data_IF_532766412045
#
_entry.id   IF_532766412045
#
_cell.length_a   1.000
_cell.length_b   1.000
_cell.length_c   1.000
_cell.angle_alpha   90.00
_cell.angle_beta   90.00
_cell.angle_gamma   90.00
#
_symmetry.space_group_name_H-M   'P 1'
#
loop_
_entity.id
_entity.type
_entity.pdbx_description
1 polymer ?
#
# COMPACT_ATOMS: atom_id res chain seq x y z
N UNK A 1 -7.56 -4.74 -20.20
CA UNK A 1 -5.48 -4.64 -19.83
C UNK A 1 -4.94 -5.24 -20.59
N UNK A 2 -4.88 -6.43 -20.96
CA UNK A 2 -4.15 -7.38 -22.17
C UNK A 2 -4.69 -6.78 -23.39
N UNK A 3 -5.19 -6.83 -23.92
CA UNK A 3 -6.14 -6.38 -25.50
C UNK A 3 -5.19 -5.05 -25.75
N UNK A 4 -5.68 -3.91 -24.35
CA UNK A 4 -5.40 -2.28 -24.43
C UNK A 4 -3.88 -2.76 -24.74
N UNK A 5 -2.86 -3.20 -23.86
CA UNK A 5 -1.78 -3.17 -23.89
C UNK A 5 -0.80 -3.53 -25.50
N UNK A 6 -1.53 -4.81 -25.93
CA UNK A 6 -1.48 -5.20 -27.23
C UNK A 6 -2.07 -4.35 -28.75
N UNK A 7 -2.83 -3.86 -28.48
CA UNK A 7 -3.28 -2.58 -29.51
C UNK A 7 -2.69 -0.93 -29.11
N UNK A 8 -1.60 -0.36 -28.01
CA UNK A 8 -0.93 0.23 -27.89
C UNK A 8 0.44 -0.43 -28.62
N UNK A 9 0.76 -1.30 -29.46
CA UNK A 9 1.87 -2.03 -30.10
C UNK A 9 2.26 -3.29 -29.12
N UNK A 10 2.26 -3.43 -27.68
CA UNK A 10 2.74 -4.28 -27.13
C UNK A 10 2.84 -5.77 -27.80
N UNK A 11 4.37 -6.66 -28.30
CA UNK A 11 4.62 -7.83 -28.52
C UNK A 11 3.90 -8.99 -27.64
N UNK A 12 4.66 -8.84 -26.58
CA UNK A 12 4.01 -9.99 -25.24
C UNK A 12 3.43 -8.91 -24.16
N UNK A 13 2.42 -9.56 -23.80
CA UNK A 13 2.20 -8.89 -22.41
C UNK A 13 2.27 -9.85 -21.34
N UNK A 14 2.28 -9.90 -20.35
CA UNK A 14 2.71 -10.88 -19.12
C UNK A 14 1.99 -10.30 -17.65
N UNK A 15 0.89 -10.44 -16.86
CA UNK A 15 0.05 -10.54 -15.65
C UNK A 15 0.99 -11.21 -14.56
N UNK A 16 1.34 -10.34 -13.46
CA UNK A 16 2.26 -10.60 -12.48
C UNK A 16 1.05 -10.08 -11.04
N UNK A 17 1.40 -10.91 -10.25
CA UNK A 17 0.33 -10.35 -8.84
C UNK A 17 1.42 -9.28 -8.09
N UNK A 18 0.69 -8.08 -7.76
CA UNK A 18 1.56 -6.85 -7.13
C UNK A 18 2.15 -7.68 -6.06
N UNK A 19 2.44 -8.06 -5.13
CA UNK A 19 2.94 -9.07 -4.29
C UNK A 19 4.03 -9.32 -4.53
N UNK A 20 4.18 -10.51 -5.57
CA UNK A 20 4.95 -11.09 -6.23
C UNK A 20 5.91 -10.19 -6.73
N UNK A 21 5.53 -8.90 -7.24
CA UNK A 21 6.24 -8.12 -7.85
C UNK A 21 6.87 -7.31 -6.43
N UNK A 22 6.30 -6.85 -6.03
CA UNK A 22 7.03 -6.19 -4.50
C UNK A 22 7.87 -7.44 -3.63
N UNK A 23 7.93 -8.15 -3.63
CA UNK A 23 8.77 -9.36 -3.00
C UNK A 23 9.79 -9.46 -3.62
N UNK A 24 10.06 -9.16 -4.86
CA UNK A 24 11.19 -9.14 -5.76
C UNK A 24 11.97 -7.89 -6.29
N UNK A 25 10.89 -6.73 -6.18
CA UNK A 25 11.50 -5.37 -6.09
C UNK A 25 12.14 -5.29 -4.52
N UNK A 26 11.72 -5.45 -3.84
CA UNK A 26 12.13 -5.61 -2.41
C UNK A 26 13.55 -6.59 -2.13
N UNK A 27 13.52 -7.05 -3.17
CA UNK A 27 15.23 -8.03 -3.21
C UNK A 27 14.97 -9.49 -2.22
N UNK A 28 13.30 -9.83 -2.05
CA UNK A 28 13.46 -11.36 -1.31
C UNK A 28 13.54 -12.43 -2.75
N UNK A 29 13.88 -13.43 -1.80
CA UNK A 29 14.35 -14.35 -3.43
C UNK A 29 12.95 -15.82 -3.01
N UNK A 30 12.18 -15.12 -4.36
CA UNK A 30 10.67 -15.82 -4.01
C UNK A 30 11.03 -17.34 -4.31
N UNK A 31 12.06 -17.60 -4.60
CA UNK A 31 12.39 -19.45 -5.61
C UNK A 31 12.59 -20.34 -3.50
N UNK A 32 12.35 -19.80 -3.09
CA UNK A 32 12.45 -19.86 -1.69
C UNK A 32 11.10 -20.52 -1.29
N UNK A 33 11.20 -21.74 -0.57
CA UNK A 33 9.94 -21.77 0.25
C UNK A 33 9.26 -21.42 1.64
N UNK A 34 10.23 -20.19 1.75
CA UNK A 34 10.26 -19.44 3.12
C UNK A 34 9.04 -18.88 3.13
N UNK A 35 7.85 -18.37 3.76
CA UNK A 35 6.48 -17.00 3.79
C UNK A 35 7.45 -15.79 4.26
N UNK A 36 6.75 -15.55 3.21
CA UNK A 36 7.08 -13.90 2.96
C UNK A 36 5.53 -12.80 3.25
N UNK A 37 5.72 -11.94 4.17
CA UNK A 37 4.31 -11.08 3.85
C UNK A 37 4.52 -9.99 3.67
N UNK A 38 3.76 -9.67 2.46
CA UNK A 38 3.85 -8.51 1.39
C UNK A 38 2.48 -7.01 2.14
N UNK A 39 3.10 -5.74 1.88
CA UNK A 39 1.80 -4.99 2.43
C UNK A 39 2.17 -3.86 1.29
N UNK A 40 1.21 -3.98 0.20
CA UNK A 40 1.16 -2.68 -0.83
C UNK A 40 0.25 -1.87 -0.70
N UNK A 41 0.48 -0.81 0.16
CA UNK A 41 -0.74 0.24 0.53
C UNK A 41 -0.25 1.53 -0.68
N UNK A 42 -1.55 1.51 -1.93
CA UNK A 42 -1.22 2.11 -3.03
C UNK A 42 -1.99 3.44 -3.05
N UNK A 43 -2.76 3.88 -3.73
CA UNK A 43 -3.19 5.24 -3.83
C UNK A 43 -4.96 4.47 -3.19
N UNK A 44 -5.62 3.95 -4.35
CA UNK A 44 -6.91 3.23 -3.84
C UNK A 44 -7.11 2.24 -3.53
N UNK A 45 -6.05 0.95 -3.59
CA UNK A 45 -6.28 -0.42 -2.72
C UNK A 45 -5.01 -0.54 -1.71
N UNK A 46 -5.14 -1.44 -1.30
CA UNK A 46 -4.00 -2.01 0.06
C UNK A 46 -4.25 -4.33 -0.29
N UNK A 47 -2.93 -3.94 -0.87
CA UNK A 47 -2.93 -5.96 -0.80
C UNK A 47 -2.17 -5.81 0.29
N UNK A 48 -2.42 -7.18 0.99
CA UNK A 48 -1.85 -8.32 1.71
C UNK A 48 -1.50 -9.08 1.44
N UNK A 49 -0.33 -10.01 1.10
CA UNK A 49 -0.02 -11.06 0.73
C UNK A 49 0.63 -12.00 1.60
N UNK A 50 0.98 -13.23 1.47
CA UNK A 50 1.78 -14.38 1.78
C UNK A 50 2.22 -14.99 0.14
N UNK A 51 3.46 -14.77 0.44
CA UNK A 51 4.43 -14.96 -0.95
C UNK A 51 5.25 -16.09 -0.65
N UNK A 52 5.49 -17.39 -1.34
CA UNK A 52 6.21 -18.54 -0.88
C UNK A 52 6.56 -19.16 -2.63
N UNK A 53 7.44 -20.02 -2.30
CA UNK A 53 7.61 -20.20 -3.95
C UNK A 53 7.59 -20.16 -5.14
N UNK A 54 7.31 -18.86 -4.94
CA UNK A 54 7.47 -18.18 -6.31
C UNK A 54 5.96 -17.86 -6.42
N UNK A 55 4.98 -17.43 -5.87
CA UNK A 55 3.61 -17.59 -5.71
C UNK A 55 3.22 -16.73 -4.60
N UNK A 56 1.61 -16.11 -4.77
CA UNK A 56 0.48 -16.15 -3.43
C UNK A 56 0.40 -17.41 -2.93
N UNK A 57 0.48 -17.96 -1.35
CA UNK A 57 -0.16 -18.60 -0.84
C UNK A 57 -1.86 -18.16 -0.60
N UNK A 58 -1.55 -16.71 0.49
CA UNK A 58 -2.93 -16.43 0.89
C UNK A 58 -2.70 -14.50 0.15
N UNK A 59 -3.79 -13.68 -0.07
CA UNK A 59 -4.05 -12.48 -0.06
C UNK A 59 -5.54 -11.95 0.24
N UNK A 60 -4.93 -10.81 0.33
CA UNK A 60 -6.44 -9.81 0.50
C UNK A 60 -6.23 -8.62 -0.10
N UNK A 61 -7.24 -7.80 -0.55
CA UNK A 61 -7.18 -6.71 -1.21
C UNK A 61 -8.45 -5.82 -1.17
N UNK A 62 -7.86 -4.86 -0.69
CA UNK A 62 -8.92 -4.23 0.34
C UNK A 62 -9.13 -2.35 -0.75
N UNK A 63 -10.43 -1.64 -1.02
CA UNK A 63 -10.20 0.01 -1.09
C UNK A 63 -10.25 0.32 -0.15
N UNK A 64 -8.66 -0.20 0.66
CA UNK A 64 -9.03 1.13 1.92
C UNK A 64 -7.46 1.55 1.58
N UNK A 65 -7.06 2.69 1.15
CA UNK A 65 -5.50 3.44 0.52
C UNK A 65 -5.22 4.80 0.93
N UNK A 66 -4.28 5.12 -0.01
CA UNK A 66 -3.89 7.00 0.35
C UNK A 66 -5.29 7.63 0.27
N UNK A 67 -5.97 7.57 -0.76
CA UNK A 67 -7.24 8.42 -0.92
C UNK A 67 -8.50 8.32 0.43
N UNK A 68 -8.49 6.89 0.70
CA UNK A 68 -8.68 6.25 2.24
C UNK A 68 -8.72 7.65 3.51
N UNK A 69 -7.59 7.87 3.66
CA UNK A 69 -6.96 8.53 4.46
C UNK A 69 -7.08 9.70 3.99
N UNK A 70 -7.05 10.45 2.80
CA UNK A 70 -7.01 12.11 1.96
C UNK A 70 -8.74 12.16 2.82
N UNK A 71 -9.86 11.25 2.36
CA UNK A 71 -11.38 11.60 2.37
C UNK A 71 -11.70 11.48 4.14
N UNK A 72 -10.71 10.90 5.06
CA UNK A 72 -10.70 10.75 6.51
C UNK A 72 -10.45 12.55 6.57
N UNK A 73 -9.35 12.60 6.20
CA UNK A 73 -8.78 14.06 6.43
C UNK A 73 -10.15 15.05 6.19
N UNK A 74 -10.68 14.93 4.92
CA UNK A 74 -11.48 16.11 4.49
C UNK A 74 -13.08 15.73 5.59
N UNK A 75 -13.27 14.75 5.91
CA UNK A 75 -14.63 14.22 7.37
C UNK A 75 -13.84 15.17 8.10
N UNK A 76 -12.80 14.70 8.74
CA UNK A 76 -12.28 15.20 10.19
C UNK A 76 -12.62 17.12 10.48
N UNK A 77 -11.55 17.46 9.30
CA UNK A 77 -11.77 18.90 9.07
C UNK A 77 -12.86 19.42 9.20
N UNK A 78 -13.87 19.22 7.85
CA UNK A 78 -15.58 19.25 8.00
C UNK A 78 -16.35 19.29 9.71
N UNK A 79 -16.08 18.11 10.72
CA UNK A 79 -16.64 17.81 11.49
C UNK A 79 -15.94 18.47 12.43
N UNK A 80 -14.30 18.67 12.78
CA UNK A 80 -14.25 20.16 13.57
C UNK A 80 -14.13 21.30 13.64
N UNK A 81 -13.92 21.73 12.25
CA UNK A 81 -13.99 23.12 12.22
C UNK A 81 -14.96 23.48 11.47
N UNK A 82 -15.98 23.29 10.46
CA UNK A 82 -16.51 23.81 10.06
C UNK A 82 -16.08 24.03 8.60
N UNK A 83 -14.70 23.38 8.43
CA UNK A 83 -14.45 23.81 7.07
C UNK A 83 -14.43 22.88 5.70
N UNK A 84 -14.78 23.32 4.45
CA UNK A 84 -14.56 22.55 3.52
C UNK A 84 -13.26 22.53 3.28
N UNK A 85 -12.50 21.25 2.78
CA UNK A 85 -11.50 21.32 2.35
C UNK A 85 -11.50 20.39 0.77
N UNK A 86 -10.77 20.56 -0.32
CA UNK A 86 -10.35 19.66 -1.57
C UNK A 86 -9.36 18.55 -0.83
N UNK A 87 -9.68 17.27 -1.56
CA UNK A 87 -8.71 16.17 -1.52
C UNK A 87 -7.27 16.50 -2.01
N UNK A 88 -7.05 17.24 -2.69
CA UNK A 88 -5.58 18.05 -3.03
C UNK A 88 -4.83 18.55 -1.83
N UNK A 89 -5.60 18.96 -0.87
CA UNK A 89 -5.39 19.87 0.82
C UNK A 89 -5.65 19.05 1.27
N UNK A 90 -6.15 17.84 1.00
CA UNK A 90 -5.87 16.75 2.31
C UNK A 90 -5.05 15.84 1.71
N UNK A 91 -4.16 15.59 0.92
CA UNK A 91 -3.18 14.58 0.31
C UNK A 91 -1.98 15.45 0.45
N UNK A 92 -1.65 16.53 0.91
CA UNK A 92 -0.90 17.43 0.89
C UNK A 92 -0.63 17.72 2.31
N UNK A 93 -1.72 17.42 3.33
CA UNK A 93 -1.87 17.38 4.77
C UNK A 93 -1.44 15.94 5.00
N UNK A 94 -2.03 14.51 4.37
CA UNK A 94 -1.50 13.81 4.98
C UNK A 94 0.28 13.27 4.58
N UNK A 95 1.00 14.53 3.67
CA UNK A 95 2.28 13.85 2.99
C UNK A 95 3.05 14.65 4.17
N UNK A 96 2.44 15.63 4.50
CA UNK A 96 3.21 16.95 5.28
C UNK A 96 3.74 16.04 7.03
N UNK A 97 2.31 16.40 7.27
CA UNK A 97 2.06 15.79 8.85
C UNK A 97 1.66 14.38 8.98
N UNK A 98 0.68 13.98 7.84
CA UNK A 98 0.59 12.82 8.45
C UNK A 98 0.89 11.70 9.46
N UNK A 99 0.31 11.26 10.54
CA UNK A 99 0.82 10.04 10.94
C UNK A 99 -0.20 9.16 11.85
N UNK A 100 0.03 8.15 12.23
CA UNK A 100 -0.76 7.19 12.45
C UNK A 100 -0.14 6.40 13.84
N UNK A 101 0.39 7.57 14.79
CA UNK A 101 1.48 7.10 16.07
C UNK A 101 2.06 8.59 16.46
N UNK A 102 1.65 8.85 17.66
CA UNK A 102 2.63 10.17 18.11
C UNK A 102 3.52 10.67 17.75
N UNK A 103 4.57 11.60 17.03
CA UNK A 103 5.50 12.10 16.64
C UNK A 103 5.91 12.85 18.04
N UNK A 104 7.33 12.55 17.67
CA UNK A 104 8.06 13.75 18.59
C UNK A 104 8.28 14.68 18.59
N UNK A 105 8.02 15.17 17.65
CA UNK A 105 7.88 16.65 16.92
C UNK A 105 6.67 16.67 16.47
N UNK A 106 5.61 17.94 17.06
CA UNK A 106 4.87 17.79 16.71
C UNK A 106 4.88 18.93 15.37
N UNK A 107 4.84 17.77 14.23
CA UNK A 107 3.94 19.42 12.79
C UNK A 107 2.85 20.07 12.77
N UNK A 108 2.92 21.03 12.14
CA UNK A 108 1.48 22.04 12.39
C UNK A 108 1.98 22.78 10.41
N UNK A 109 0.69 22.53 9.98
CA UNK A 109 0.35 23.03 8.88
C UNK A 109 -0.58 24.12 8.50
N UNK A 110 -0.52 24.99 7.90
CA UNK A 110 -1.70 26.13 7.62
C UNK A 110 -2.73 25.33 6.20
N UNK A 111 -3.21 25.00 6.65
CA UNK A 111 -4.88 25.26 5.07
C UNK A 111 -5.93 26.12 5.07
N UNK A 112 -5.96 26.27 4.03
CA UNK A 112 -7.41 26.89 3.38
C UNK A 112 -8.60 26.16 2.78
N UNK A 113 -9.40 26.69 3.14
CA UNK A 113 -10.47 26.09 2.58
C UNK A 113 -12.01 26.72 2.98
N UNK A 114 -13.22 26.90 2.28
CA UNK A 114 -14.30 27.13 2.80
C UNK A 114 -14.97 27.15 4.26
N UNK A 115 -15.05 28.38 4.75
CA UNK A 115 -16.12 28.32 6.22
C UNK A 115 -17.48 27.61 5.78
N UNK A 116 -18.29 26.77 6.55
CA UNK A 116 -19.36 26.05 6.24
C UNK A 116 -20.44 27.11 6.69
N UNK A 117 -19.93 27.90 7.91
CA UNK A 117 -21.08 28.73 8.79
C UNK A 117 -21.63 29.83 7.60
N UNK A 118 -20.62 30.79 6.94
CA UNK A 118 -20.47 31.38 6.18
C UNK A 118 -20.16 31.85 4.78
N UNK A 119 -19.76 30.71 4.07
CA UNK A 119 -19.12 30.36 3.32
C UNK A 119 -17.97 31.52 2.21
N UNK A 120 -17.25 31.84 3.39
CA UNK A 120 -16.34 32.96 3.19
C UNK A 120 -14.78 31.73 3.50
N UNK A 121 -13.82 32.29 2.84
CA UNK A 121 -12.34 31.66 2.81
C UNK A 121 -12.21 31.94 4.27
N UNK A 122 -11.38 30.99 5.11
CA UNK A 122 -10.98 30.63 6.32
C UNK A 122 -9.40 29.63 5.96
N UNK A 123 -8.82 30.49 7.16
CA UNK A 123 -7.45 29.64 7.04
C UNK A 123 -7.66 29.05 8.27
N UNK A 124 -7.29 27.94 9.07
CA UNK A 124 -6.74 27.55 10.19
C UNK A 124 -5.61 26.19 10.31
N UNK A 125 -5.11 25.95 11.68
CA UNK A 125 -3.59 25.19 11.72
C UNK A 125 -4.22 23.91 12.08
N UNK A 126 -3.36 23.16 11.52
CA UNK A 126 -4.03 22.20 11.90
C UNK A 126 -2.14 20.89 12.37
N UNK A 127 -2.68 20.00 13.47
CA UNK A 127 -1.29 19.66 14.18
C UNK A 127 -1.37 17.99 13.51
N UNK A 128 0.16 17.27 13.72
CA UNK A 128 -0.35 16.18 13.29
C UNK A 128 -0.58 15.11 14.06
N UNK A 129 -0.43 15.31 15.66
CA UNK A 129 -1.55 14.49 16.15
C UNK A 129 -3.20 14.89 16.47
N UNK A 130 -3.71 15.67 15.27
CA UNK A 130 -5.08 15.33 15.20
C UNK A 130 -5.38 14.62 14.38
N UNK A 131 -4.52 14.57 13.17
CA UNK A 131 -4.69 13.71 12.45
C UNK A 131 -4.66 11.71 12.77
N UNK A 132 -4.25 12.07 13.67
CA UNK A 132 -4.28 10.49 14.40
C UNK A 132 -5.56 10.29 14.42
N UNK A 133 -6.54 10.70 14.87
CA UNK A 133 -8.00 11.09 15.07
C UNK A 133 -8.64 10.03 13.34
N UNK A 134 -8.04 11.34 12.76
CA UNK A 134 -8.47 11.21 11.52
C UNK A 134 -8.42 9.48 10.69
N UNK A 135 -7.40 8.75 11.22
CA UNK A 135 -6.53 7.76 10.35
C UNK A 135 -7.55 6.56 11.29
N UNK A 136 -8.18 6.43 12.66
CA UNK A 136 -8.40 5.18 12.99
C UNK A 136 -9.00 4.35 11.98
N UNK A 137 -10.36 4.62 11.79
CA UNK A 137 -10.99 4.24 10.90
C UNK A 137 -10.56 3.29 9.74
N UNK A 138 -9.59 4.06 9.10
CA UNK A 138 -8.69 3.60 7.47
C UNK A 138 -7.62 2.56 8.12
N UNK A 139 -7.21 2.71 9.14
CA UNK A 139 -5.79 1.76 9.78
C UNK A 139 -6.54 0.83 10.33
N UNK A 140 -7.83 1.01 11.33
CA UNK A 140 -8.38 -0.48 12.03
C UNK A 140 -9.07 -1.34 10.85
N UNK A 141 -9.19 -1.18 9.52
CA UNK A 141 -9.51 -1.83 7.96
C UNK A 141 -8.45 -2.60 7.78
N UNK A 142 -7.00 -1.67 7.67
CA UNK A 142 -6.17 -2.53 7.00
C UNK A 142 -5.64 -3.61 8.19
N UNK A 143 -6.06 -3.25 9.66
CA UNK A 143 -5.49 -3.83 10.61
C UNK A 143 -6.32 -5.58 10.81
N UNK A 144 -7.61 -5.52 10.09
CA UNK A 144 -8.32 -6.28 10.47
C UNK A 144 -8.36 -7.28 9.36
N UNK A 145 -7.96 -6.70 8.24
CA UNK A 145 -7.52 -7.49 6.55
C UNK A 145 -6.10 -8.56 6.91
N UNK A 146 -4.92 -7.18 7.92
CA UNK A 146 -3.93 -8.10 8.02
C UNK A 146 -3.85 -9.47 8.96
N UNK A 147 -4.97 -9.29 10.46
CA UNK A 147 -5.20 -10.38 10.89
C UNK A 147 -5.69 -11.70 9.96
N UNK A 148 -7.04 -11.21 9.09
CA UNK A 148 -7.57 -11.86 8.40
C UNK A 148 -6.71 -12.82 7.74
N UNK A 149 -5.34 -12.25 6.79
CA UNK A 149 -4.87 -13.04 6.32
C UNK A 149 -3.94 -13.85 6.81
N UNK A 150 -3.24 -13.65 8.66
CA UNK A 150 -2.58 -14.05 9.21
C UNK A 150 -3.16 -15.47 9.49
N UNK A 151 -4.81 -15.14 9.94
CA UNK A 151 -5.54 -16.22 10.48
C UNK A 151 -5.91 -17.26 8.83
N UNK A 152 -5.81 -17.17 8.22
CA UNK A 152 -5.92 -18.73 7.12
C UNK A 152 -4.47 -18.44 6.50
N UNK A 153 -3.26 -18.32 6.85
CA UNK A 153 -1.70 -18.47 6.18
C UNK A 153 -1.61 -20.05 7.43
N UNK A 154 -1.16 -20.62 6.78
CA UNK A 154 -0.73 -22.02 6.85
C UNK A 154 0.06 -22.01 8.39
N UNK A 155 0.64 -22.28 9.55
CA UNK A 155 0.91 -22.33 10.93
C UNK A 155 2.41 -22.17 10.22
N UNK A 156 2.88 -23.35 8.93
CA UNK A 156 4.43 -23.31 9.11
C UNK A 156 5.08 -21.78 8.21
N UNK A 157 4.19 -21.39 7.33
CA UNK A 157 4.65 -19.84 6.89
C UNK A 157 4.46 -18.46 7.97
N UNK A 158 3.52 -18.87 8.59
CA UNK A 158 3.46 -18.08 9.74
C UNK A 158 5.01 -17.88 10.55
N UNK A 159 5.21 -19.11 10.98
CA UNK A 159 6.20 -19.39 11.98
C UNK A 159 7.72 -18.45 11.11
N UNK A 160 7.34 -18.59 9.57
CA UNK A 160 8.66 -18.11 9.11
C UNK A 160 8.75 -16.23 8.93
N UNK A 161 7.41 -15.78 9.44
CA UNK A 161 7.16 -14.43 9.59
C UNK A 161 8.05 -13.81 11.05
N UNK A 162 8.08 -14.63 11.81
CA UNK A 162 8.98 -14.25 13.15
C UNK A 162 10.06 -13.91 12.31
N UNK A 163 11.16 -14.46 11.35
CA UNK A 163 12.56 -14.37 10.78
C UNK A 163 12.53 -13.27 9.89
N UNK A 164 11.65 -13.47 8.84
CA UNK A 164 11.56 -12.92 7.48
C UNK A 164 10.84 -11.22 8.00
N UNK A 165 9.74 -11.13 8.59
CA UNK A 165 8.79 -9.79 8.85
C UNK A 165 7.88 -9.25 8.06
N UNK A 166 7.40 -8.37 8.01
CA UNK A 166 6.24 -8.04 7.56
C UNK A 166 7.04 -6.87 6.20
N UNK A 167 6.91 -6.82 4.77
CA UNK A 167 7.80 -5.96 3.72
C UNK A 167 6.66 -5.39 3.55
N UNK A 168 6.88 -3.60 3.60
CA UNK A 168 5.65 -2.64 3.25
C UNK A 168 6.35 -1.82 1.68
N UNK A 169 5.03 -1.94 1.41
CA UNK A 169 5.25 -1.13 -0.41
C UNK A 169 4.53 -0.01 -0.39
N UNK A 170 4.13 0.78 -1.30
CA UNK A 170 3.35 1.98 -1.95
C UNK A 170 3.46 2.78 -0.94
N UNK A 171 3.14 3.98 -1.76
CA UNK A 171 2.99 5.10 -1.38
C UNK A 171 2.60 5.77 0.39
N UNK A 172 1.30 4.96 0.52
CA UNK A 172 0.69 5.09 1.39
C UNK A 172 1.72 4.35 2.88
N UNK A 173 2.37 3.50 2.69
CA UNK A 173 3.22 2.97 3.91
C UNK A 173 4.18 4.12 4.31
N UNK A 174 3.87 4.96 3.13
CA UNK A 174 5.07 6.07 3.95
C UNK A 174 4.55 7.34 5.00
N UNK A 175 3.38 6.82 5.01
CA UNK A 175 2.68 7.51 6.41
C UNK A 175 3.16 7.28 7.65
N UNK A 176 3.81 8.35 8.48
CA UNK A 176 4.60 8.44 9.68
C UNK A 176 4.06 7.27 10.47
N UNK A 177 5.00 6.18 11.31
CA UNK A 177 4.54 5.29 12.02
C UNK A 177 3.88 4.20 11.86
N UNK A 178 3.46 3.87 10.52
CA UNK A 178 2.72 2.97 10.11
C UNK A 178 2.88 1.69 10.25
N UNK A 179 4.25 1.38 10.09
CA UNK A 179 4.98 0.25 10.18
C UNK A 179 5.03 0.04 11.64
N UNK A 180 5.59 0.80 12.87
CA UNK A 180 5.70 0.26 14.20
C UNK A 180 3.81 -0.06 15.01
N UNK A 181 3.24 0.62 13.90
CA UNK A 181 1.79 0.35 14.41
C UNK A 181 1.33 -1.24 14.17
N UNK A 182 1.65 -1.29 13.07
CA UNK A 182 1.25 -3.09 11.93
C UNK A 182 2.26 -3.83 13.04
N UNK A 183 3.22 -3.31 13.52
CA UNK A 183 4.40 -4.18 14.01
C UNK A 183 3.99 -4.58 15.75
N UNK A 184 3.33 -3.31 16.23
CA UNK A 184 2.33 -3.53 17.42
C UNK A 184 1.32 -4.30 17.35
N UNK A 185 0.75 -4.45 16.50
CA UNK A 185 -0.98 -5.09 16.51
C UNK A 185 -0.69 -6.59 15.94
N UNK A 186 0.85 -6.95 15.00
CA UNK A 186 0.81 -8.26 15.17
C UNK A 186 2.00 -9.10 15.81
N UNK A 187 3.20 -7.94 16.30
CA UNK A 187 4.00 -8.78 17.10
C UNK A 187 5.24 -9.12 16.30
N UNK A 188 4.84 -9.11 14.88
CA UNK A 188 5.91 -8.93 13.49
C UNK A 188 6.52 -7.88 13.26
N UNK A 189 8.20 -8.23 13.56
CA UNK A 189 9.13 -7.24 12.95
C UNK A 189 8.39 -6.62 10.87
N UNK A 190 8.21 -5.41 11.30
CA UNK A 190 7.48 -4.64 9.76
C UNK A 190 8.95 -3.40 9.35
N UNK A 191 9.36 -3.69 8.30
CA UNK A 191 10.16 -3.18 7.50
C UNK A 191 9.50 -2.26 6.02
N UNK A 192 9.32 -0.91 6.08
CA UNK A 192 9.09 -0.24 4.49
C UNK A 192 10.53 -0.39 3.55
N UNK A 193 10.23 -0.70 2.51
CA UNK A 193 11.17 -0.90 1.33
C UNK A 193 11.67 0.66 1.18
N UNK A 194 13.12 0.94 0.96
CA UNK A 194 13.31 2.15 0.50
C UNK A 194 13.02 3.16 -0.64
N UNK A 195 12.63 2.66 -1.57
CA UNK A 195 11.91 3.08 -3.20
C UNK A 195 10.22 2.23 -2.78
N UNK A 196 9.04 2.73 -1.95
CA UNK A 196 8.31 2.12 -1.49
C UNK A 196 6.90 2.19 -2.68
N UNK A 197 7.62 3.48 -3.79
CA UNK A 197 6.60 3.88 -4.18
C UNK A 197 6.35 3.05 -6.03
N UNK A 198 7.58 2.69 -6.29
CA UNK A 198 8.43 2.36 -7.30
C UNK A 198 8.64 0.53 -7.26
N UNK A 199 8.76 0.39 -5.76
CA UNK A 199 9.32 -1.01 -5.77
C UNK A 199 8.24 -2.34 -6.55
N UNK A 200 6.80 -2.20 -6.78
CA UNK A 200 6.43 -3.34 -7.54
C UNK A 200 6.89 -3.06 -8.85
N UNK A 201 7.02 -1.38 -9.20
CA UNK A 201 7.47 -1.69 -11.04
C UNK A 201 8.76 -2.05 -11.30
N UNK A 202 9.72 -1.98 -9.88
CA UNK A 202 11.20 -1.80 -10.61
C UNK A 202 11.21 -4.18 -9.90
N UNK A 203 10.68 -4.48 -9.15
CA UNK A 203 10.16 -5.91 -9.21
C UNK A 203 9.69 -6.44 -10.68
N UNK A 204 8.43 -5.68 -11.33
CA UNK A 204 8.20 -6.36 -12.29
C UNK A 204 9.16 -6.22 -13.65
N UNK A 205 10.11 -5.11 -13.22
CA UNK A 205 11.15 -4.78 -14.82
C UNK A 205 12.27 -6.13 -14.18
N UNK A 206 12.30 -6.46 -12.95
CA UNK A 206 13.05 -7.71 -12.43
C UNK A 206 12.74 -8.97 -13.22
N UNK A 207 11.63 -9.02 -12.99
CA UNK A 207 10.79 -10.46 -13.77
C UNK A 207 11.09 -10.22 -15.31
N UNK A 208 10.90 -9.61 -15.97
CA UNK A 208 11.11 -9.42 -17.37
C UNK A 208 12.53 -10.06 -17.70
N UNK A 209 13.48 -9.62 -16.74
CA UNK A 209 15.11 -11.00 -16.82
C UNK A 209 15.35 -12.65 -17.01
N UNK A 210 14.24 -12.55 -15.92
CA UNK A 210 14.21 -14.04 -15.61
C UNK A 210 12.54 -14.76 -16.44
N UNK A 211 12.45 -14.18 -17.30
CA UNK A 211 11.18 -14.66 -18.09
C UNK A 211 11.50 -16.10 -18.58
N UNK A 212 12.45 -16.58 -18.76
CA UNK A 212 13.10 -17.99 -19.44
C UNK A 212 12.50 -18.86 -18.29
N UNK A 213 13.11 -18.29 -17.06
CA UNK A 213 13.28 -19.31 -16.28
C UNK A 213 11.96 -19.54 -15.68
N UNK A 214 11.10 -19.01 -15.59
CA UNK A 214 9.51 -19.22 -15.03
C UNK A 214 9.36 -20.36 -15.34
N UNK A 215 8.56 -21.01 -14.23
CA UNK A 215 7.87 -22.06 -14.43
C UNK A 215 6.47 -21.45 -14.70
N UNK A 216 5.58 -22.20 -15.68
CA UNK A 216 4.36 -21.58 -16.26
C UNK A 216 2.96 -21.39 -14.74
N UNK A 217 3.25 -21.83 -13.13
CA UNK A 217 2.74 -21.46 -12.70
C UNK A 217 2.92 -19.89 -12.08
N UNK A 218 3.92 -18.90 -12.82
CA UNK A 218 4.32 -17.69 -11.77
C UNK A 218 3.47 -16.80 -12.76
N UNK A 219 2.93 -16.74 -14.16
CA UNK A 219 2.02 -16.05 -14.49
C UNK A 219 1.13 -16.80 -15.57
N UNK A 220 -0.18 -16.23 -14.77
CA UNK A 220 -1.44 -16.52 -15.09
C UNK A 220 -1.83 -16.37 -16.23
N UNK A 221 -1.22 -15.93 -17.46
CA UNK A 221 -1.92 -14.94 -18.61
C UNK A 221 -0.58 -14.27 -19.45
N UNK A 222 -0.41 -14.90 -20.59
CA UNK A 222 0.34 -14.25 -21.63
C UNK A 222 -0.64 -14.46 -22.80
N UNK A 223 -0.42 -13.06 -23.54
CA UNK A 223 -1.15 -13.22 -25.30
C UNK A 223 0.26 -12.62 -25.34
N UNK A 224 0.31 -13.93 -27.07
CA UNK A 224 1.70 -12.99 -28.31
C UNK A 224 0.57 -12.67 -29.20
N UNK A 225 1.01 -11.24 -29.85
CA UNK A 225 0.19 -11.22 -30.77
C UNK A 225 0.84 -11.50 -32.33
N UNK A 226 -0.37 -11.95 -32.63
CA UNK A 226 -0.31 -12.42 -33.37
C UNK A 226 -0.04 -11.67 -35.24
N UNK A 227 1.16 -11.44 -35.53
CA UNK A 227 1.70 -10.66 -36.52
C UNK A 227 0.74 -10.95 -38.26
N UNK A 228 -0.53 -10.66 -38.22
CA UNK A 228 -0.88 -10.59 -39.38
C UNK A 228 0.05 -10.68 -40.68
N UNK A 229 0.44 -11.77 -41.00
CA UNK A 229 1.50 -11.83 -42.50
C UNK A 229 0.57 -10.85 -43.72
#
# INVERSE_FOLDING_TARGET
MIDAAIEAGARKVYLLETAVATAMGAGVDISKADGHMIIDIGGGTTEIAIVSVGGVVECESIKTAGTSFDEAIVKFIRRKYDLLIGLSTAEELKRSIGCVIQRPDIGYEEIKGRDLTNGLPKSIRVSSTELIEAFVEPMNKILESIHSVLERTPPQLVGDLEKNGIIMSGGGSLIYGIDRLIERSTGIRTIIVDDAVSCAAYGAGKMLMHLDSLQDGMMNFYRKRQLKG
#
